data_IF_670063030318
#
_entry.id   IF_670063030318
#
_cell.length_a   1.000
_cell.length_b   1.000
_cell.length_c   1.000
_cell.angle_alpha   90.00
_cell.angle_beta   90.00
_cell.angle_gamma   90.00
#
_symmetry.space_group_name_H-M   'P 1'
#
loop_
_entity.id
_entity.type
_entity.pdbx_description
1 polymer ?
#
# COMPACT_ATOMS: atom_id res chain seq x y z
N UNK A 1 16.04 2.58 -15.72
CA UNK A 1 15.77 2.82 -16.34
C UNK A 1 15.88 4.35 -17.13
N UNK A 2 16.28 4.09 -18.56
CA UNK A 2 16.77 5.00 -19.26
C UNK A 2 15.55 5.56 -20.14
N UNK A 3 14.72 4.92 -20.43
CA UNK A 3 13.23 5.08 -21.50
C UNK A 3 12.33 6.34 -21.18
N UNK A 4 12.19 6.32 -20.09
CA UNK A 4 10.42 6.85 -19.85
C UNK A 4 11.07 8.43 -19.88
N UNK A 5 12.56 9.35 -20.01
CA UNK A 5 12.77 10.58 -19.56
C UNK A 5 12.85 10.50 -21.35
N UNK A 6 13.54 9.93 -21.89
CA UNK A 6 13.45 10.48 -23.13
C UNK A 6 12.46 10.72 -24.09
N UNK A 7 11.07 9.83 -23.90
CA UNK A 7 9.74 9.79 -24.21
C UNK A 7 9.73 11.26 -23.84
N UNK A 8 9.57 11.97 -22.75
CA UNK A 8 8.66 12.72 -22.05
C UNK A 8 9.81 13.91 -23.02
N UNK A 9 11.39 13.88 -22.82
CA UNK A 9 11.78 15.57 -23.54
C UNK A 9 11.61 15.52 -25.16
N UNK A 10 11.49 14.28 -25.75
CA UNK A 10 10.73 14.60 -27.27
C UNK A 10 9.41 14.65 -27.92
N UNK A 11 8.39 14.56 -26.45
CA UNK A 11 7.07 14.49 -26.78
C UNK A 11 6.71 15.60 -26.27
N UNK A 12 7.14 16.49 -25.09
CA UNK A 12 6.59 17.73 -24.74
C UNK A 12 8.06 18.70 -24.14
N UNK A 13 8.58 18.48 -25.22
CA UNK A 13 10.39 19.50 -24.80
C UNK A 13 9.60 21.12 -24.62
N UNK A 14 8.91 21.56 -25.26
CA UNK A 14 7.93 22.83 -25.20
C UNK A 14 7.95 22.87 -24.06
N UNK A 15 6.54 22.18 -23.19
CA UNK A 15 6.27 22.39 -21.97
C UNK A 15 7.49 22.35 -20.93
N UNK A 16 8.16 21.42 -21.01
CA UNK A 16 9.35 21.00 -20.26
C UNK A 16 10.11 21.90 -20.49
N UNK A 17 10.40 23.21 -21.57
CA UNK A 17 11.15 24.04 -21.50
C UNK A 17 11.13 25.16 -20.98
N UNK A 18 9.41 25.21 -20.74
CA UNK A 18 9.05 26.32 -20.23
C UNK A 18 8.77 26.19 -18.62
N UNK A 19 8.44 24.68 -17.90
CA UNK A 19 8.48 24.82 -16.61
C UNK A 19 10.07 24.92 -16.05
N UNK A 20 11.20 24.62 -16.70
CA UNK A 20 12.73 24.30 -16.26
C UNK A 20 13.55 25.88 -16.63
N UNK A 21 12.43 26.83 -16.97
CA UNK A 21 13.04 27.90 -17.08
C UNK A 21 13.80 28.27 -18.17
N UNK A 22 14.57 27.28 -18.78
CA UNK A 22 16.35 27.08 -19.33
C UNK A 22 16.95 26.79 -18.47
N UNK A 23 16.83 25.91 -17.14
CA UNK A 23 17.74 24.93 -16.37
C UNK A 23 17.80 23.76 -16.77
N UNK A 24 18.50 23.14 -16.87
CA UNK A 24 18.93 21.62 -16.76
C UNK A 24 18.65 20.80 -15.53
N UNK A 25 16.64 20.41 -15.33
CA UNK A 25 16.41 20.21 -14.38
C UNK A 25 15.11 20.64 -13.74
N UNK A 26 15.12 20.37 -12.48
CA UNK A 26 13.83 21.18 -11.71
C UNK A 26 14.60 22.29 -11.14
N UNK A 27 13.79 22.93 -11.23
CA UNK A 27 14.69 24.62 -10.13
C UNK A 27 14.72 24.84 -9.11
N UNK A 28 16.02 24.58 -8.59
CA UNK A 28 16.42 24.30 -6.91
C UNK A 28 15.24 25.25 -5.61
N UNK A 29 14.41 26.06 -6.41
CA UNK A 29 13.35 26.79 -5.44
C UNK A 29 12.38 25.98 -5.81
N UNK A 30 12.10 25.25 -6.60
CA UNK A 30 10.78 24.71 -6.71
C UNK A 30 11.07 23.41 -5.98
N UNK A 31 12.08 22.58 -5.51
CA UNK A 31 12.28 21.82 -4.96
C UNK A 31 12.21 21.94 -3.68
N UNK A 32 12.55 23.05 -3.12
CA UNK A 32 12.90 23.75 -1.61
C UNK A 32 10.79 24.16 -1.65
N UNK A 33 10.18 24.56 -2.79
CA UNK A 33 8.81 25.10 -2.49
C UNK A 33 7.52 23.49 -2.38
N UNK A 34 8.14 22.33 -2.45
CA UNK A 34 7.92 21.16 -2.24
C UNK A 34 7.21 21.02 -0.79
N UNK A 35 5.93 20.36 -0.67
CA UNK A 35 4.88 20.08 0.74
C UNK A 35 6.77 18.90 0.99
N UNK A 36 6.92 18.61 2.34
CA UNK A 36 7.57 17.62 2.65
C UNK A 36 7.09 16.57 2.28
N UNK A 37 7.63 15.43 1.66
CA UNK A 37 7.62 14.07 1.76
C UNK A 37 6.86 13.65 3.21
N UNK A 38 5.71 12.97 3.35
CA UNK A 38 5.11 12.52 4.68
C UNK A 38 5.81 10.92 4.54
N UNK A 39 6.34 10.87 5.85
CA UNK A 39 7.36 9.45 6.11
C UNK A 39 5.87 8.60 6.51
N UNK A 40 4.75 8.81 6.62
CA UNK A 40 3.79 7.69 6.59
C UNK A 40 2.45 8.46 7.38
N UNK A 41 1.65 7.71 7.53
CA UNK A 41 0.71 7.20 8.32
C UNK A 41 0.26 7.09 9.76
N UNK A 42 -0.05 8.20 10.61
CA UNK A 42 0.02 7.80 12.17
C UNK A 42 -0.79 6.80 12.36
N UNK A 43 -0.02 5.26 13.09
CA UNK A 43 -1.17 4.15 12.94
C UNK A 43 -2.39 4.56 13.36
N UNK A 44 -2.54 5.53 13.94
CA UNK A 44 -3.47 5.98 14.97
C UNK A 44 -5.12 6.04 13.87
N UNK A 45 -4.80 6.72 12.81
CA UNK A 45 -5.26 7.42 11.11
C UNK A 45 -5.66 5.80 10.47
N UNK A 46 -4.51 4.69 10.39
CA UNK A 46 -4.95 3.18 9.90
C UNK A 46 -6.06 3.09 10.72
N UNK A 47 -5.88 2.77 12.39
CA UNK A 47 -6.56 2.24 12.97
C UNK A 47 -8.19 2.38 12.79
N UNK A 48 -8.21 3.66 12.83
CA UNK A 48 -10.01 4.26 12.54
C UNK A 48 -10.26 4.27 11.05
N UNK A 49 -9.32 3.96 10.25
CA UNK A 49 -9.78 3.88 9.13
C UNK A 49 -10.23 1.92 8.93
N UNK A 50 -9.76 1.22 9.41
CA UNK A 50 -10.14 0.24 9.55
C UNK A 50 -11.09 -0.39 10.60
N UNK A 51 -11.55 0.39 11.36
CA UNK A 51 -12.35 0.18 12.47
C UNK A 51 -14.39 1.17 11.68
N UNK A 52 -13.75 1.98 11.32
CA UNK A 52 -14.81 2.70 9.86
C UNK A 52 -15.33 1.94 9.14
N UNK A 53 -14.12 1.39 8.43
CA UNK A 53 -14.24 0.14 7.42
C UNK A 53 -14.86 -1.16 7.24
N UNK A 54 -14.31 -1.50 8.39
CA UNK A 54 -14.71 -3.29 9.12
C UNK A 54 -16.54 -3.21 9.89
N UNK A 55 -15.86 -2.68 11.07
CA UNK A 55 -17.16 -2.25 12.04
C UNK A 55 -18.19 -1.44 11.69
N UNK A 56 -17.85 -0.31 10.77
CA UNK A 56 -18.80 0.74 10.67
C UNK A 56 -19.43 0.62 8.88
N UNK A 57 -19.03 -0.43 8.16
CA UNK A 57 -19.17 -0.15 7.17
C UNK A 57 -19.32 0.74 5.87
N UNK A 58 -18.35 1.52 6.53
CA UNK A 58 -18.57 2.73 5.68
C UNK A 58 -17.46 2.47 4.16
N UNK A 59 -18.32 3.30 3.08
CA UNK A 59 -17.29 3.13 1.86
C UNK A 59 -16.07 4.64 2.26
N UNK A 60 -15.18 3.82 0.76
CA UNK A 60 -14.19 4.60 1.34
C UNK A 60 -13.86 6.07 1.06
N UNK A 61 -15.71 6.29 0.47
CA UNK A 61 -15.11 7.99 -0.04
C UNK A 61 -15.94 8.85 1.06
N UNK A 62 -16.84 8.44 1.91
CA UNK A 62 -17.21 8.41 3.09
C UNK A 62 -16.00 8.57 4.47
N UNK A 63 -15.48 7.44 4.37
CA UNK A 63 -14.52 7.54 5.26
C UNK A 63 -13.19 8.10 4.91
N UNK A 64 -12.87 9.09 3.19
CA UNK A 64 -11.99 9.97 3.37
C UNK A 64 -12.41 11.02 3.39
N UNK A 65 -14.07 11.47 2.92
CA UNK A 65 -14.71 12.76 4.08
C UNK A 65 -14.23 12.71 5.32
N UNK A 66 -14.00 11.78 6.09
CA UNK A 66 -14.28 11.47 7.83
C UNK A 66 -13.01 12.09 7.94
N UNK A 67 -12.12 11.56 7.50
CA UNK A 67 -10.62 11.25 7.87
C UNK A 67 -9.98 12.46 7.33
N UNK A 68 -10.32 13.30 6.25
CA UNK A 68 -9.69 14.39 4.93
C UNK A 68 -8.54 14.03 4.35
N UNK A 69 -8.98 12.75 3.94
CA UNK A 69 -8.61 11.66 3.07
C UNK A 69 -9.17 12.03 1.52
N UNK A 70 -8.29 11.88 0.46
CA UNK A 70 -9.16 10.99 -0.87
C UNK A 70 -9.31 9.84 -0.50
N UNK A 71 -10.25 9.14 -1.21
CA UNK A 71 -10.61 8.07 -1.83
C UNK A 71 -9.82 7.22 -2.14
N UNK A 72 -8.62 7.29 -3.05
CA UNK A 72 -7.39 6.51 -3.74
C UNK A 72 -6.82 6.42 -2.44
N UNK A 73 -6.21 7.80 -1.43
CA UNK A 73 -5.30 7.27 -0.77
C UNK A 73 -5.97 6.39 0.69
N UNK A 74 -7.60 6.59 0.79
CA UNK A 74 -7.90 5.69 1.92
C UNK A 74 -8.35 3.84 1.54
N UNK A 75 -8.39 3.89 0.03
CA UNK A 75 -8.20 2.46 -0.85
C UNK A 75 -6.97 2.21 -0.60
N UNK A 76 -5.42 2.95 -1.07
CA UNK A 76 -4.13 2.18 -0.68
C UNK A 76 -3.91 2.45 0.81
N UNK A 77 -4.44 2.91 1.75
CA UNK A 77 -3.77 2.94 3.26
C UNK A 77 -4.62 1.38 3.67
N UNK A 78 -5.91 1.24 2.96
CA UNK A 78 -6.32 0.09 3.71
C UNK A 78 -5.98 -1.29 3.10
N UNK A 79 -5.92 -1.13 1.54
CA UNK A 79 -4.71 -2.63 0.88
C UNK A 79 -3.53 -2.73 1.21
N UNK A 80 -2.56 -1.81 1.70
CA UNK A 80 -1.40 -1.59 2.57
C UNK A 80 -1.66 -2.38 4.12
N UNK A 81 -2.24 -1.44 4.43
CA UNK A 81 -2.20 -2.71 5.61
C UNK A 81 -2.49 -3.68 6.10
N UNK A 82 -3.80 -4.93 5.06
CA UNK A 82 -3.39 -6.18 4.58
C UNK A 82 -2.65 -6.98 4.20
N UNK A 83 -1.82 -5.96 3.14
CA UNK A 83 -0.70 -6.67 2.45
C UNK A 83 0.46 -6.76 3.37
N UNK A 84 0.88 -6.16 4.47
CA UNK A 84 1.79 -5.82 5.40
C UNK A 84 1.14 -6.97 6.41
N UNK A 85 0.17 -7.70 6.67
CA UNK A 85 -0.27 -8.15 7.74
C UNK A 85 -0.58 -9.58 6.84
N UNK A 86 -0.61 -10.01 5.77
CA UNK A 86 -0.79 -10.85 5.26
C UNK A 86 0.92 -11.32 4.59
N UNK A 87 1.87 -10.42 4.55
CA UNK A 87 3.45 -10.84 4.48
C UNK A 87 3.78 -11.26 5.65
N UNK A 88 3.18 -10.85 6.49
CA UNK A 88 4.07 -11.02 8.10
C UNK A 88 3.64 -12.46 8.64
N UNK A 89 2.17 -12.77 8.50
CA UNK A 89 1.51 -13.87 8.41
C UNK A 89 2.21 -14.97 7.27
N UNK A 90 2.19 -15.20 6.57
CA UNK A 90 3.11 -15.69 5.62
C UNK A 90 4.36 -16.45 5.93
N UNK A 91 4.85 -15.28 5.82
CA UNK A 91 6.68 -15.55 6.32
C UNK A 91 6.39 -16.22 7.46
N UNK A 92 6.21 -16.20 8.69
CA UNK A 92 5.55 -16.50 10.00
C UNK A 92 5.50 -18.64 9.62
N UNK A 93 4.06 -18.40 8.68
CA UNK A 93 3.83 -19.76 8.02
C UNK A 93 4.48 -20.33 7.49
N UNK A 94 5.39 -20.07 6.88
CA UNK A 94 6.49 -20.65 5.94
C UNK A 94 7.36 -20.74 7.16
N UNK A 95 8.06 -20.07 8.30
CA UNK A 95 9.05 -20.88 9.73
C UNK A 95 8.45 -21.44 10.16
N UNK A 96 7.44 -22.00 10.10
CA UNK A 96 6.66 -23.39 10.85
C UNK A 96 6.33 -24.31 10.35
N UNK A 97 6.19 -24.23 8.76
CA UNK A 97 5.82 -25.20 8.17
C UNK A 97 7.23 -25.69 7.19
N UNK A 98 7.72 -24.72 7.60
CA UNK A 98 9.15 -24.91 6.48
C UNK A 98 8.84 -24.96 4.82
N UNK A 99 7.58 -24.69 4.51
CA UNK A 99 7.25 -25.29 3.00
C UNK A 99 7.27 -23.70 2.47
N UNK A 100 8.39 -23.73 1.78
CA UNK A 100 9.15 -22.07 0.86
C UNK A 100 8.16 -22.38 -0.17
N UNK A 101 7.18 -23.83 -0.84
CA UNK A 101 6.74 -23.65 -2.00
C UNK A 101 5.00 -22.49 -1.52
N UNK A 102 4.25 -22.39 -0.64
CA UNK A 102 3.19 -21.46 -0.17
C UNK A 102 3.66 -20.00 -0.76
N UNK A 103 4.89 -18.98 -0.56
CA UNK A 103 5.30 -17.87 -1.22
C UNK A 103 4.60 -18.22 -2.74
N UNK A 104 5.09 -19.20 -3.73
CA UNK A 104 4.69 -18.77 -5.07
C UNK A 104 3.18 -19.19 -4.99
N UNK A 105 3.36 -20.26 -4.28
CA UNK A 105 1.46 -20.19 -4.40
C UNK A 105 -0.01 -19.34 -3.98
N UNK A 106 1.00 -18.79 -3.02
CA UNK A 106 -0.20 -17.14 -2.40
C UNK A 106 -0.03 -15.93 -3.11
N UNK A 107 1.17 -15.79 -4.03
CA UNK A 107 1.75 -14.96 -5.06
C UNK A 107 1.07 -15.20 -6.09
N UNK A 108 1.17 -16.15 -6.91
CA UNK A 108 0.91 -15.95 -8.40
C UNK A 108 -0.49 -16.47 -8.79
N UNK A 109 -1.19 -17.19 -7.88
CA UNK A 109 -2.46 -17.50 -8.19
C UNK A 109 -3.64 -16.13 -7.83
N UNK A 110 -2.92 -14.89 -6.90
CA UNK A 110 -4.04 -13.98 -6.75
C UNK A 110 -3.87 -12.74 -6.74
N UNK A 111 -3.14 -12.55 -8.10
CA UNK A 111 -3.16 -11.20 -9.11
C UNK A 111 -4.36 -10.26 -9.09
N UNK A 112 -5.46 -11.20 -9.20
CA UNK A 112 -6.88 -10.06 -9.29
C UNK A 112 -7.56 -10.05 -7.99
N UNK A 113 -7.36 -11.22 -7.19
CA UNK A 113 -8.19 -10.82 -5.65
C UNK A 113 -8.18 -8.85 -4.65
N UNK A 114 -8.76 -9.19 -4.47
CA UNK A 114 -8.88 -7.75 -3.17
C UNK A 114 -7.91 -8.34 -2.17
N UNK A 115 -6.87 -7.19 -1.69
CA UNK A 115 -5.51 -8.11 -0.50
C UNK A 115 -6.14 -8.37 0.55
N UNK A 116 -7.25 -8.04 0.92
CA UNK A 116 -8.16 -8.46 2.59
C UNK A 116 -8.59 -9.76 2.20
N UNK A 117 -9.16 -9.85 1.19
CA UNK A 117 -9.73 -11.48 0.48
C UNK A 117 -8.53 -12.15 0.70
N UNK A 118 -7.71 -12.42 0.27
CA UNK A 118 -6.16 -12.80 0.28
C UNK A 118 -5.75 -13.14 1.51
N UNK A 119 -5.58 -12.40 2.43
CA UNK A 119 -5.61 -11.91 4.20
C UNK A 119 -6.87 -13.33 4.89
N UNK A 120 -7.87 -12.88 4.73
CA UNK A 120 -9.11 -13.96 5.27
C UNK A 120 -8.97 -15.53 4.46
N UNK A 121 -8.77 -15.64 3.41
CA UNK A 121 -8.25 -16.89 2.49
C UNK A 121 -7.15 -17.96 3.23
N UNK A 122 -6.35 -16.87 3.84
CA UNK A 122 -5.53 -17.59 4.21
C UNK A 122 -5.18 -17.90 5.49
N UNK A 123 -5.91 -17.06 6.56
CA UNK A 123 -6.38 -17.50 7.57
C UNK A 123 -7.22 -18.73 7.97
N UNK A 124 -8.64 -18.50 6.91
CA UNK A 124 -9.29 -19.60 6.67
C UNK A 124 -8.79 -21.03 6.16
N UNK A 125 -7.38 -21.12 5.28
CA UNK A 125 -6.64 -22.45 4.91
C UNK A 125 -6.11 -23.01 6.24
N UNK A 126 -5.52 -22.38 7.19
CA UNK A 126 -4.44 -22.46 8.52
C UNK A 126 -5.17 -21.87 9.84
N UNK A 127 -6.44 -21.97 9.74
CA UNK A 127 -6.98 -21.68 11.19
C UNK A 127 -5.87 -21.41 12.84
N UNK A 128 -5.50 -22.68 12.94
CA UNK A 128 -5.37 -23.16 14.10
C UNK A 128 -3.54 -22.44 14.62
N UNK A 129 -3.17 -22.53 13.04
CA UNK A 129 -1.57 -22.03 13.33
C UNK A 129 -1.63 -20.29 12.72
N UNK A 130 -2.82 -19.22 12.16
CA UNK A 130 -2.75 -18.32 12.29
C UNK A 130 -3.77 -18.07 13.36
N UNK A 131 -4.37 -18.81 14.02
CA UNK A 131 -4.82 -17.83 15.34
C UNK A 131 -3.66 -17.74 16.46
N UNK A 132 -2.47 -19.13 16.43
CA UNK A 132 -1.39 -19.00 17.31
C UNK A 132 -0.23 -17.97 16.79
N UNK A 133 -0.25 -17.53 15.74
CA UNK A 133 0.57 -16.45 14.92
C UNK A 133 -0.34 -15.32 15.44
N UNK A 134 -1.21 -14.93 15.41
CA UNK A 134 -2.02 -13.88 15.90
C UNK A 134 -1.88 -13.42 17.45
N UNK A 135 -1.87 -14.61 18.60
CA UNK A 135 -2.19 -14.39 19.48
C UNK A 135 -0.35 -14.03 20.46
N UNK A 136 0.72 -14.45 19.52
CA UNK A 136 2.04 -13.86 20.07
C UNK A 136 1.91 -12.97 19.26
N UNK A 137 1.40 -12.15 18.39
CA UNK A 137 1.80 -10.73 18.08
C UNK A 137 1.18 -10.00 18.90
N UNK A 138 -0.20 -10.28 19.11
CA UNK A 138 -0.66 -9.17 20.02
C UNK A 138 0.22 -9.09 21.45
N UNK A 139 0.68 -10.09 21.83
CA UNK A 139 1.86 -9.58 23.01
C UNK A 139 2.88 -8.64 22.72
#
# INVERSE_FOLDING_TARGET
MKYVLAYFEKEYSAILSEYRNGEPGLPEQFLLDLPPLREGFRKRTISSLIYLRETKGMTYSAIGKRLRLTKEKVTDLYNHHYHVLFCELLEKLIEITGDASLNNDHWDIYQLKNVKKKYDDLINEYPELCNNILETLKK
#
